data_IF_479278310500
#
_entry.id   IF_479278310500
#
_cell.length_a   1.000
_cell.length_b   1.000
_cell.length_c   1.000
_cell.angle_alpha   90.00
_cell.angle_beta   90.00
_cell.angle_gamma   90.00
#
_symmetry.space_group_name_H-M   'P 1'
#
loop_
_entity.id
_entity.type
_entity.pdbx_description
1 polymer ?
#
# COMPACT_ATOMS: atom_id res chain seq x y z
N UNK A 1 -1.35 -28.87 -48.52
CA UNK A 1 -2.78 -28.40 -49.13
C UNK A 1 -2.37 -26.99 -49.20
N UNK A 2 -1.87 -26.09 -50.16
CA UNK A 2 -2.07 -24.66 -50.03
C UNK A 2 -3.76 -23.89 -50.11
N UNK A 3 -4.11 -23.88 -49.06
CA UNK A 3 -5.60 -22.81 -49.24
C UNK A 3 -5.39 -21.30 -49.13
N UNK A 4 -4.81 -20.64 -50.06
CA UNK A 4 -4.83 -19.38 -51.00
C UNK A 4 -5.70 -18.90 -51.43
N UNK A 5 -6.81 -17.58 -50.83
CA UNK A 5 -8.01 -17.79 -50.99
C UNK A 5 -7.41 -15.91 -51.69
N UNK A 6 -7.31 -15.56 -53.10
CA UNK A 6 -7.20 -14.34 -53.50
C UNK A 6 -8.23 -13.58 -53.91
N UNK A 7 -8.61 -12.55 -53.51
CA UNK A 7 -9.71 -11.46 -53.62
C UNK A 7 -9.14 -10.00 -54.27
N UNK A 8 -9.81 -9.89 -55.59
CA UNK A 8 -9.93 -8.83 -56.23
C UNK A 8 -11.10 -8.07 -56.32
N UNK A 9 -10.92 -6.61 -55.70
CA UNK A 9 -11.95 -5.43 -56.17
C UNK A 9 -11.64 -5.23 -57.38
N UNK A 10 -12.53 -5.32 -58.87
CA UNK A 10 -12.89 -4.95 -60.30
C UNK A 10 -13.21 -3.52 -60.05
N UNK A 11 -13.18 -2.88 -59.19
CA UNK A 11 -12.98 -1.21 -59.17
C UNK A 11 -11.85 -0.28 -58.36
N UNK A 12 -11.11 -1.06 -58.00
CA UNK A 12 -10.14 -0.86 -57.12
C UNK A 12 -8.46 -1.16 -57.71
N UNK A 13 -8.72 -2.08 -58.33
CA UNK A 13 -7.86 -2.99 -58.95
C UNK A 13 -6.84 -3.72 -57.10
N UNK A 14 -7.05 -3.32 -56.25
CA UNK A 14 -6.74 -3.82 -54.96
C UNK A 14 -6.84 -5.34 -55.03
N UNK A 15 -5.55 -6.17 -54.29
CA UNK A 15 -5.53 -7.68 -54.68
C UNK A 15 -5.53 -7.73 -52.52
N UNK A 16 -6.42 -8.76 -52.38
CA UNK A 16 -5.68 -8.92 -51.11
C UNK A 16 -5.84 -11.02 -50.72
N UNK A 17 -4.74 -10.74 -50.30
CA UNK A 17 -4.30 -12.46 -50.56
C UNK A 17 -4.65 -12.50 -49.21
N UNK A 18 -5.89 -13.50 -48.42
CA UNK A 18 -5.95 -14.25 -47.12
C UNK A 18 -5.28 -15.76 -46.86
N UNK A 19 -4.42 -15.54 -45.56
CA UNK A 19 -3.82 -16.57 -45.11
C UNK A 19 -4.07 -17.14 -44.13
N UNK A 20 -5.01 -18.16 -44.28
CA UNK A 20 -5.62 -18.98 -42.91
C UNK A 20 -5.15 -19.26 -41.56
N UNK A 21 -5.02 -18.41 -40.56
CA UNK A 21 -4.77 -18.54 -39.55
C UNK A 21 -4.73 -17.47 -37.84
N UNK A 22 -5.86 -17.63 -37.46
CA UNK A 22 -5.77 -16.67 -36.64
C UNK A 22 -5.97 -14.84 -37.05
N UNK A 23 -7.94 -14.56 -36.76
CA UNK A 23 -7.99 -13.35 -37.60
C UNK A 23 -7.40 -12.09 -36.73
N UNK A 24 -6.18 -12.29 -36.92
CA UNK A 24 -5.27 -10.83 -36.75
C UNK A 24 -5.67 -9.97 -37.68
N UNK A 25 -6.41 -9.14 -37.66
CA UNK A 25 -6.35 -8.00 -38.40
C UNK A 25 -4.72 -7.42 -38.73
N UNK A 26 -3.73 -7.31 -39.47
CA UNK A 26 -3.08 -5.95 -39.78
C UNK A 26 -2.85 -4.93 -39.31
N UNK A 27 -1.89 -4.92 -38.61
CA UNK A 27 -1.80 -3.25 -37.17
C UNK A 27 -0.37 -2.68 -38.46
N UNK A 28 -1.18 -1.49 -38.21
CA UNK A 28 -0.04 -0.36 -39.38
C UNK A 28 1.27 -0.44 -38.74
N UNK A 29 1.68 -0.45 -37.25
CA UNK A 29 2.97 -0.49 -36.73
C UNK A 29 2.93 -2.00 -35.84
N UNK A 30 4.04 -2.21 -35.58
CA UNK A 30 4.58 -3.22 -35.11
C UNK A 30 4.09 -3.04 -33.33
N UNK A 31 4.40 -1.99 -32.96
CA UNK A 31 3.96 -1.83 -31.13
C UNK A 31 2.24 -1.81 -31.49
N UNK A 32 1.48 -1.84 -32.22
CA UNK A 32 0.04 -1.74 -31.93
C UNK A 32 -0.36 -3.51 -31.80
N UNK A 33 0.31 -4.22 -32.43
CA UNK A 33 0.05 -5.49 -32.14
C UNK A 33 0.30 -5.61 -30.29
N UNK A 34 1.43 -5.68 -29.54
CA UNK A 34 1.12 -5.15 -28.05
C UNK A 34 0.09 -4.77 -27.60
N UNK A 35 -0.14 -3.23 -28.30
CA UNK A 35 -1.01 -2.01 -27.25
C UNK A 35 -2.18 -3.06 -27.61
N UNK A 36 -2.87 -3.68 -28.48
CA UNK A 36 -4.18 -3.61 -28.66
C UNK A 36 -4.33 -5.52 -27.48
N UNK A 37 -3.63 -5.97 -27.24
CA UNK A 37 -3.66 -7.00 -25.70
C UNK A 37 -3.32 -6.00 -24.66
N UNK A 38 -3.05 -5.20 -24.71
CA UNK A 38 -2.34 -4.46 -23.28
C UNK A 38 -4.12 -4.07 -22.65
N UNK A 39 -4.63 -3.36 -23.89
CA UNK A 39 -5.90 -2.72 -23.61
C UNK A 39 -7.03 -3.48 -23.27
N UNK A 40 -6.95 -5.20 -23.28
CA UNK A 40 -7.74 -6.17 -23.16
C UNK A 40 -7.51 -6.71 -21.57
N UNK A 41 -6.83 -5.76 -20.54
CA UNK A 41 -6.66 -5.61 -19.06
C UNK A 41 -7.83 -4.88 -18.69
N UNK A 42 -8.45 -5.36 -17.09
CA UNK A 42 -9.40 -3.83 -16.81
C UNK A 42 -8.72 -3.10 -16.49
N UNK A 43 -7.71 -3.54 -16.05
CA UNK A 43 -6.30 -2.62 -15.10
C UNK A 43 -5.87 -1.50 -15.95
N UNK A 44 -5.68 -1.68 -17.28
CA UNK A 44 -4.78 -0.72 -17.91
C UNK A 44 -6.06 0.41 -18.69
N UNK A 45 -6.03 1.55 -18.28
CA UNK A 45 -6.65 2.80 -19.10
C UNK A 45 -5.69 3.14 -20.25
N UNK A 46 -6.20 2.97 -21.82
CA UNK A 46 -5.55 3.70 -22.67
C UNK A 46 -5.37 5.32 -22.84
N UNK A 47 -6.94 5.60 -22.95
CA UNK A 47 -6.56 7.26 -22.83
C UNK A 47 -6.07 7.83 -22.11
N UNK A 48 -5.60 7.10 -20.83
CA UNK A 48 -4.38 7.97 -19.20
C UNK A 48 -3.30 7.67 -19.54
N UNK A 49 -2.77 6.55 -20.43
CA UNK A 49 -1.39 6.11 -20.35
C UNK A 49 -0.79 5.71 -22.00
N UNK A 50 -1.21 6.43 -22.78
CA UNK A 50 -1.12 5.57 -23.99
C UNK A 50 0.14 5.77 -24.10
N UNK A 51 1.14 7.51 -23.95
CA UNK A 51 2.62 7.34 -23.79
C UNK A 51 3.34 6.55 -23.50
N UNK A 52 3.19 5.74 -22.40
CA UNK A 52 3.73 4.57 -21.61
C UNK A 52 3.38 3.50 -22.59
N UNK A 53 2.30 3.00 -22.68
CA UNK A 53 2.20 1.76 -23.20
C UNK A 53 2.92 1.48 -25.03
N UNK A 54 3.28 2.60 -25.49
CA UNK A 54 3.75 2.61 -26.66
C UNK A 54 5.01 3.00 -26.22
N UNK A 55 5.71 3.46 -25.21
CA UNK A 55 7.01 3.30 -25.07
C UNK A 55 8.04 1.96 -24.53
N UNK A 56 6.68 1.27 -23.78
CA UNK A 56 7.24 -0.34 -23.45
C UNK A 56 6.85 -1.16 -24.47
N UNK A 57 5.91 -1.05 -25.29
CA UNK A 57 5.89 -1.95 -26.44
C UNK A 57 6.84 -1.10 -27.44
N UNK A 58 7.36 -0.19 -27.84
CA UNK A 58 8.61 0.10 -28.43
C UNK A 58 9.90 -0.28 -27.91
N UNK A 59 9.33 -0.56 -26.73
CA UNK A 59 11.17 -1.19 -26.22
C UNK A 59 11.32 -2.68 -26.13
N UNK A 60 9.92 -3.57 -26.30
CA UNK A 60 9.82 -4.64 -26.63
C UNK A 60 10.53 -5.10 -28.17
N UNK A 61 9.41 -4.32 -29.06
CA UNK A 61 10.03 -4.34 -30.41
C UNK A 61 11.36 -3.85 -30.89
N UNK A 62 11.66 -3.03 -30.22
CA UNK A 62 13.36 -2.55 -30.46
C UNK A 62 14.44 -3.88 -29.96
N UNK A 63 13.93 -4.65 -29.10
CA UNK A 63 14.32 -5.73 -28.51
C UNK A 63 14.30 -7.03 -29.40
N UNK A 64 13.33 -7.10 -30.06
CA UNK A 64 12.80 -8.05 -30.90
C UNK A 64 13.82 -7.70 -32.34
N UNK A 65 13.95 -6.39 -33.06
CA UNK A 65 15.02 -6.13 -34.19
C UNK A 65 16.04 -6.51 -33.47
N UNK A 66 16.67 -6.19 -31.86
CA UNK A 66 18.39 -6.28 -32.27
C UNK A 66 18.70 -7.72 -32.15
N UNK A 67 17.71 -8.53 -32.67
CA UNK A 67 18.24 -10.07 -32.69
C UNK A 67 17.41 -10.71 -34.42
N UNK A 68 16.59 -10.52 -34.21
CA UNK A 68 15.83 -10.50 -35.85
C UNK A 68 15.70 -9.38 -36.42
N UNK A 69 16.54 -9.55 -37.77
CA UNK A 69 16.92 -8.78 -38.82
C UNK A 69 15.90 -9.26 -39.89
N UNK A 70 15.29 -9.61 -40.09
CA UNK A 70 13.80 -9.37 -41.49
C UNK A 70 12.81 -8.87 -40.36
N UNK A 71 11.97 -7.70 -41.03
CA UNK A 71 11.01 -7.45 -40.62
C UNK A 71 9.71 -8.33 -40.77
N UNK A 72 9.68 -9.43 -41.76
CA UNK A 72 8.46 -10.60 -41.71
C UNK A 72 8.53 -11.61 -39.92
N UNK A 73 10.03 -11.25 -40.12
CA UNK A 73 10.41 -12.42 -38.55
C UNK A 73 10.01 -11.70 -37.49
N UNK A 74 10.10 -10.49 -37.33
CA UNK A 74 9.52 -9.68 -36.10
C UNK A 74 7.78 -9.49 -36.26
N UNK A 75 7.76 -9.86 -37.10
CA UNK A 75 5.79 -9.67 -37.64
C UNK A 75 5.43 -10.68 -36.47
N UNK A 76 6.02 -12.09 -37.40
CA UNK A 76 5.64 -13.64 -37.14
C UNK A 76 5.68 -13.65 -35.63
N UNK A 77 6.73 -13.73 -35.16
CA UNK A 77 7.14 -13.66 -33.13
C UNK A 77 6.20 -12.47 -32.52
N UNK A 78 5.52 -10.99 -32.85
CA UNK A 78 4.83 -10.67 -32.00
C UNK A 78 2.98 -10.90 -32.68
N UNK A 79 2.83 -11.39 -33.26
CA UNK A 79 1.58 -12.44 -33.83
C UNK A 79 1.37 -13.36 -33.14
N UNK A 80 2.42 -14.42 -33.33
CA UNK A 80 2.29 -15.79 -32.42
C UNK A 80 2.76 -15.65 -30.89
N UNK A 81 3.51 -14.74 -30.53
CA UNK A 81 3.94 -14.97 -29.36
C UNK A 81 3.50 -13.52 -28.16
N UNK A 82 2.37 -12.83 -28.96
CA UNK A 82 1.40 -11.41 -28.90
C UNK A 82 1.35 -12.04 -26.82
N UNK A 83 0.56 -12.92 -26.80
CA UNK A 83 -0.31 -13.43 -25.62
C UNK A 83 0.72 -12.89 -23.98
N UNK A 84 2.12 -13.83 -24.72
CA UNK A 84 3.42 -14.29 -23.69
C UNK A 84 3.94 -12.33 -23.51
N UNK A 85 4.32 -11.60 -24.79
CA UNK A 85 4.87 -10.44 -25.11
C UNK A 85 4.13 -9.22 -23.91
N UNK A 86 3.08 -9.18 -24.19
CA UNK A 86 1.98 -8.48 -23.58
C UNK A 86 1.67 -9.19 -21.78
N UNK A 87 1.91 -9.82 -21.40
CA UNK A 87 1.98 -10.82 -20.16
C UNK A 87 2.89 -9.93 -19.31
N UNK A 88 4.71 -10.38 -19.88
CA UNK A 88 5.54 -9.64 -19.80
C UNK A 88 5.45 -7.97 -19.17
N UNK A 89 5.10 -7.54 -20.08
CA UNK A 89 4.70 -5.99 -20.26
C UNK A 89 4.07 -5.45 -18.95
N UNK A 90 2.58 -6.25 -19.06
CA UNK A 90 1.85 -6.09 -18.25
C UNK A 90 2.25 -6.72 -16.40
N UNK A 91 3.55 -7.45 -16.34
CA UNK A 91 3.79 -7.93 -15.66
C UNK A 91 4.83 -7.07 -15.16
N UNK A 92 5.52 -6.11 -15.72
CA UNK A 92 6.11 -5.52 -15.48
C UNK A 92 5.72 -3.91 -14.92
N UNK A 93 4.94 -3.48 -15.50
CA UNK A 93 3.88 -1.93 -15.29
C UNK A 93 3.04 -2.90 -13.79
N UNK A 94 2.74 -3.61 -13.38
CA UNK A 94 2.02 -4.33 -11.76
C UNK A 94 3.56 -3.90 -10.94
N UNK A 95 4.81 -4.51 -11.42
CA UNK A 95 5.38 -4.51 -10.41
C UNK A 95 6.31 -3.09 -9.93
N UNK A 96 6.09 -1.87 -10.95
CA UNK A 96 5.92 -0.35 -10.84
C UNK A 96 4.92 0.45 -10.79
N UNK A 97 3.76 -0.27 -10.73
CA UNK A 97 2.60 0.76 -10.42
C UNK A 97 2.91 1.35 -9.12
N UNK A 98 2.56 2.89 -9.00
CA UNK A 98 2.40 3.59 -7.84
C UNK A 98 0.78 4.28 -8.11
N UNK A 99 0.49 4.00 -7.11
CA UNK A 99 -0.94 4.29 -6.75
C UNK A 99 -0.94 6.18 -6.63
N UNK A 100 -1.00 7.07 -7.12
CA UNK A 100 -0.80 8.44 -7.00
C UNK A 100 -2.03 8.72 -6.19
N UNK A 101 -2.55 8.43 -5.03
CA UNK A 101 -3.41 8.44 -3.91
C UNK A 101 -4.56 10.14 -4.61
N UNK A 102 -5.21 10.19 -5.24
CA UNK A 102 -6.57 11.13 -5.16
C UNK A 102 -6.93 11.36 -3.85
N UNK A 103 -6.42 12.61 -3.96
CA UNK A 103 -6.60 13.37 -1.85
C UNK A 103 -7.56 12.55 -1.41
N UNK A 104 -6.99 11.59 -0.25
CA UNK A 104 -7.99 11.64 0.73
C UNK A 104 -9.03 12.47 1.29
N UNK A 105 -10.32 12.63 1.16
CA UNK A 105 -11.33 13.05 2.35
C UNK A 105 -11.80 12.67 3.68
N UNK A 106 -11.61 13.17 4.20
CA UNK A 106 -11.85 12.97 5.21
C UNK A 106 -13.32 13.21 5.85
N UNK A 107 -14.04 11.87 6.06
CA UNK A 107 -15.27 11.85 6.73
C UNK A 107 -15.41 11.72 7.87
N UNK A 108 -15.72 12.98 8.24
CA UNK A 108 -15.97 12.73 10.21
C UNK A 108 -17.48 12.11 10.32
N UNK A 109 -17.94 10.91 10.82
CA UNK A 109 -19.42 10.53 11.00
C UNK A 109 -19.33 11.11 12.25
N UNK A 110 -20.69 11.40 12.33
CA UNK A 110 -20.88 11.53 13.70
C UNK A 110 -21.83 10.06 14.64
N UNK A 111 -20.91 9.24 14.77
CA UNK A 111 -21.04 8.28 15.10
C UNK A 111 -19.39 7.59 16.21
N UNK A 112 -20.08 7.33 17.27
CA UNK A 112 -19.35 6.53 18.72
C UNK A 112 -18.96 5.53 18.54
N UNK A 113 -17.86 4.58 18.23
CA UNK A 113 -16.96 3.40 17.96
C UNK A 113 -17.19 3.30 19.39
N UNK A 114 -17.51 2.65 19.90
CA UNK A 114 -17.11 1.64 21.80
C UNK A 114 -16.45 0.66 21.02
N UNK A 115 -15.13 0.90 21.53
CA UNK A 115 -13.70 0.05 21.87
C UNK A 115 -14.05 -1.24 22.61
N UNK A 116 -14.09 -2.70 21.68
CA UNK A 116 -14.58 -3.92 22.21
C UNK A 116 -13.67 -4.71 22.44
N UNK A 117 -13.76 -5.18 23.98
CA UNK A 117 -12.70 -5.73 24.26
C UNK A 117 -12.72 -7.23 23.58
N UNK A 118 -11.34 -7.55 23.73
CA UNK A 118 -10.95 -8.03 22.42
C UNK A 118 -10.68 -9.59 23.71
N UNK A 119 -11.59 -10.64 23.05
CA UNK A 119 -11.91 -11.75 23.91
C UNK A 119 -10.61 -12.67 23.48
N UNK A 120 -9.64 -12.34 24.49
CA UNK A 120 -8.45 -13.78 24.36
C UNK A 120 -9.32 -15.01 24.94
N UNK A 121 -8.82 -15.99 23.88
CA UNK A 121 -9.40 -17.29 24.69
C UNK A 121 -7.68 -17.92 25.44
N UNK A 122 -8.38 -18.12 26.55
CA UNK A 122 -7.12 -18.41 27.25
C UNK A 122 -7.39 -20.21 27.94
N UNK A 123 -6.39 -21.30 27.20
CA UNK A 123 -6.63 -22.29 27.94
C UNK A 123 -6.28 -22.57 29.40
N UNK A 124 -6.97 -22.99 30.11
CA UNK A 124 -7.70 -22.90 31.38
C UNK A 124 -6.56 -23.27 32.44
N UNK A 125 -5.56 -23.73 31.74
CA UNK A 125 -3.97 -23.97 32.47
C UNK A 125 -3.19 -22.85 32.66
N UNK A 126 -3.15 -21.90 31.79
CA UNK A 126 -2.11 -20.68 31.31
C UNK A 126 -2.45 -19.17 31.96
N UNK A 127 -1.89 -19.34 33.32
CA UNK A 127 -2.02 -17.34 33.39
C UNK A 127 -1.13 -16.73 33.18
N UNK A 128 -2.09 -15.26 32.95
CA UNK A 128 -1.18 -13.92 32.26
C UNK A 128 0.09 -13.88 32.94
N UNK A 129 1.25 -13.67 32.12
CA UNK A 129 2.55 -13.32 32.94
C UNK A 129 2.73 -11.81 33.13
N UNK A 130 3.15 -11.82 33.63
CA UNK A 130 3.81 -10.05 33.98
C UNK A 130 4.36 -9.45 33.01
N UNK A 131 3.88 -8.45 31.92
CA UNK A 131 4.52 -7.62 31.07
C UNK A 131 6.31 -7.55 31.07
N UNK A 132 6.72 -7.43 32.33
CA UNK A 132 7.98 -6.93 32.95
C UNK A 132 8.72 -8.06 33.02
N UNK A 133 8.31 -9.53 33.14
CA UNK A 133 8.98 -10.67 33.28
C UNK A 133 9.51 -10.72 31.68
N UNK A 134 11.04 -11.55 32.75
CA UNK A 134 12.19 -11.76 31.01
C UNK A 134 11.36 -12.85 30.75
N UNK A 135 11.41 -12.66 29.11
CA UNK A 135 11.16 -13.98 28.64
C UNK A 135 12.45 -14.52 27.58
N UNK A 136 12.70 -16.06 28.13
CA UNK A 136 13.59 -16.71 27.38
C UNK A 136 13.12 -17.13 26.32
N UNK A 137 12.21 -17.37 25.80
CA UNK A 137 11.43 -18.18 24.65
C UNK A 137 10.87 -16.66 23.94
N UNK A 138 11.76 -16.27 22.76
CA UNK A 138 10.98 -14.56 22.37
C UNK A 138 10.33 -15.11 21.19
N UNK A 139 10.46 -17.09 20.68
CA UNK A 139 9.73 -16.75 19.44
C UNK A 139 8.14 -17.21 19.61
N UNK A 140 7.93 -17.43 20.77
CA UNK A 140 6.36 -17.94 21.62
C UNK A 140 5.80 -16.84 21.89
N UNK A 141 6.68 -15.50 21.93
CA UNK A 141 5.50 -14.59 22.46
C UNK A 141 4.54 -14.68 21.66
N UNK A 142 4.15 -14.43 21.16
CA UNK A 142 2.79 -14.58 20.36
C UNK A 142 1.91 -15.28 21.10
N UNK A 143 2.35 -16.45 21.29
CA UNK A 143 1.25 -17.41 21.99
C UNK A 143 1.18 -17.31 23.33
N UNK A 144 1.90 -16.37 23.82
CA UNK A 144 1.91 -16.32 25.65
C UNK A 144 0.54 -14.57 25.34
N UNK A 145 0.10 -14.90 26.91
CA UNK A 145 -0.79 -13.67 27.51
C UNK A 145 0.27 -12.82 28.61
N UNK A 146 0.31 -11.64 28.18
CA UNK A 146 0.92 -10.58 29.19
C UNK A 146 -0.32 -9.80 30.06
N UNK A 147 -0.19 -9.73 31.39
CA UNK A 147 -0.95 -8.49 32.25
C UNK A 147 -0.26 -7.94 33.46
N UNK A 148 -1.00 -7.27 34.04
CA UNK A 148 -0.09 -6.53 34.93
C UNK A 148 -0.16 -5.12 34.70
N UNK A 149 -1.06 -4.62 34.06
CA UNK A 149 -1.05 -3.33 33.14
C UNK A 149 -1.94 -2.57 34.02
N UNK A 150 -0.94 -1.23 34.11
CA UNK A 150 -2.07 -0.43 34.94
C UNK A 150 -2.79 1.19 34.31
N UNK A 151 -2.31 0.94 32.85
CA UNK A 151 -2.61 2.19 31.92
C UNK A 151 -2.88 1.55 30.59
N UNK A 152 -3.05 0.43 30.52
CA UNK A 152 -3.34 -0.27 29.24
C UNK A 152 -5.16 -0.67 29.16
N UNK A 153 -6.34 0.03 28.43
CA UNK A 153 -7.20 -0.20 28.70
C UNK A 153 -8.14 -1.85 29.00
N UNK A 154 -6.94 -2.59 28.79
CA UNK A 154 -7.34 -4.00 28.45
C UNK A 154 -6.45 -4.59 29.77
N UNK A 155 -7.05 -5.45 30.78
CA UNK A 155 -6.57 -6.14 31.71
C UNK A 155 -4.86 -7.29 30.71
N UNK A 156 -5.15 -7.71 29.86
CA UNK A 156 -4.51 -8.96 29.16
C UNK A 156 -4.00 -8.38 27.94
N UNK A 157 -3.17 -8.47 27.16
CA UNK A 157 -2.55 -8.40 25.59
C UNK A 157 -1.85 -9.62 25.51
N UNK A 158 -1.87 -9.87 24.02
CA UNK A 158 -0.87 -10.90 23.24
C UNK A 158 0.30 -9.40 22.66
N UNK A 159 1.28 -9.73 22.30
CA UNK A 159 2.45 -9.05 21.64
C UNK A 159 2.65 -10.03 20.26
N UNK A 160 3.01 -9.72 19.43
CA UNK A 160 3.51 -10.28 17.89
C UNK A 160 4.93 -10.41 18.23
N UNK A 161 5.86 -9.78 19.10
CA UNK A 161 7.11 -9.37 19.26
C UNK A 161 7.50 -8.84 20.45
N UNK A 162 8.57 -9.20 20.90
CA UNK A 162 9.72 -8.66 22.36
C UNK A 162 9.77 -7.28 22.22
N UNK A 163 9.80 -6.75 21.19
CA UNK A 163 9.89 -5.59 21.22
C UNK A 163 8.90 -4.30 21.16
N UNK A 164 7.49 -5.08 20.83
CA UNK A 164 6.38 -4.51 21.37
C UNK A 164 5.94 -4.60 22.49
N UNK A 165 6.08 -5.95 23.63
CA UNK A 165 6.38 -6.30 24.62
C UNK A 165 6.87 -5.04 25.44
N UNK A 166 8.27 -4.35 25.52
CA UNK A 166 8.90 -3.92 25.95
C UNK A 166 8.47 -2.54 25.86
N UNK A 167 7.99 -2.10 24.33
CA UNK A 167 7.86 -0.93 24.39
C UNK A 167 6.53 -0.60 25.02
N UNK A 168 5.54 -1.50 25.55
CA UNK A 168 4.33 -1.52 26.92
C UNK A 168 4.94 -1.24 28.24
N UNK A 169 6.07 -1.26 28.36
CA UNK A 169 6.80 -1.95 29.36
C UNK A 169 7.18 -0.13 29.72
N UNK A 170 7.61 0.33 28.46
CA UNK A 170 8.36 1.93 28.39
C UNK A 170 6.74 2.48 28.99
N UNK A 171 5.66 2.19 28.07
CA UNK A 171 4.61 3.42 28.19
C UNK A 171 4.00 2.84 29.52
N UNK A 172 3.80 1.90 30.54
CA UNK A 172 3.61 1.56 31.49
C UNK A 172 4.24 2.48 32.79
N UNK A 173 5.87 2.80 32.43
CA UNK A 173 6.53 3.61 33.14
C UNK A 173 6.80 4.92 33.16
N UNK A 174 6.20 5.56 32.28
CA UNK A 174 6.36 6.80 31.40
C UNK A 174 5.23 7.58 31.89
N UNK A 175 5.41 8.43 33.29
CA UNK A 175 4.65 9.35 34.33
C UNK A 175 3.65 10.25 33.46
N UNK A 176 3.98 10.86 32.06
CA UNK A 176 3.33 11.51 30.63
C UNK A 176 2.12 10.58 30.19
N UNK A 177 2.61 9.31 30.24
CA UNK A 177 1.40 8.49 29.48
C UNK A 177 0.26 7.66 30.21
N UNK A 178 -0.91 8.64 30.03
CA UNK A 178 -2.20 8.33 30.89
C UNK A 178 -2.99 7.27 30.43
N UNK A 179 -3.19 6.37 29.06
CA UNK A 179 -3.45 4.81 28.70
C UNK A 179 -2.98 4.73 27.75
N UNK A 180 -3.00 3.52 27.30
CA UNK A 180 -2.66 3.03 25.98
C UNK A 180 -3.99 1.79 25.30
N UNK A 181 -3.63 1.60 24.15
CA UNK A 181 -3.92 0.33 24.15
C UNK A 181 -3.59 -0.52 22.85
N UNK A 182 -4.04 -1.31 22.68
CA UNK A 182 -3.79 -2.16 21.07
C UNK A 182 -4.63 -1.97 20.22
N UNK A 183 -5.14 -1.27 18.83
CA UNK A 183 -6.14 -1.02 18.31
C UNK A 183 -6.86 -2.72 17.90
N UNK A 184 -7.78 -3.41 17.52
CA UNK A 184 -8.59 -3.90 16.80
C UNK A 184 -9.07 -3.65 15.29
N UNK A 185 -9.09 -4.85 14.79
CA UNK A 185 -9.13 -4.42 13.47
C UNK A 185 -10.42 -3.72 13.04
N UNK A 186 -10.27 -2.54 12.39
CA UNK A 186 -11.71 -1.84 12.39
C UNK A 186 -12.19 -0.82 13.61
N UNK A 187 -10.98 -0.80 14.55
CA UNK A 187 -11.20 0.52 15.64
C UNK A 187 -10.43 1.77 15.39
N UNK A 188 -9.07 1.29 14.29
CA UNK A 188 -8.98 2.79 13.61
C UNK A 188 -9.23 2.24 12.22
N UNK A 189 -10.00 3.59 10.87
CA UNK A 189 -10.18 3.59 9.96
C UNK A 189 -9.28 4.36 8.82
N UNK A 190 -7.85 3.56 9.10
CA UNK A 190 -6.45 3.86 8.15
C UNK A 190 -6.25 3.35 6.88
N UNK A 191 -6.80 3.84 5.74
CA UNK A 191 -6.97 3.46 4.35
C UNK A 191 -5.24 3.46 3.76
N UNK A 192 -5.11 2.80 3.54
CA UNK A 192 -3.59 2.67 2.84
C UNK A 192 -3.12 2.32 1.24
N UNK A 193 -4.03 1.26 0.73
CA UNK A 193 -4.27 1.04 -0.44
C UNK A 193 -5.44 -0.19 -1.10
N UNK A 194 -6.35 0.71 -2.25
CA UNK A 194 -7.55 0.18 -1.92
C UNK A 194 -8.06 -0.09 -0.72
N UNK A 195 -8.66 -1.52 -0.56
CA UNK A 195 -10.02 -1.99 0.51
C UNK A 195 -8.87 -2.37 1.55
N UNK A 196 -8.07 -2.28 1.69
CA UNK A 196 -6.84 -2.95 2.89
C UNK A 196 -6.31 -1.76 3.67
N UNK A 197 -6.88 -2.13 4.87
CA UNK A 197 -7.16 -1.22 6.27
C UNK A 197 -6.02 -1.72 7.03
N UNK A 198 -5.23 -0.84 7.56
CA UNK A 198 -3.96 -0.83 8.02
C UNK A 198 -4.45 -0.65 10.23
N UNK A 199 -3.92 -1.69 10.60
CA UNK A 199 -4.13 -2.04 11.75
C UNK A 199 -2.88 -1.68 12.91
N UNK A 200 -2.52 -0.40 13.00
CA UNK A 200 -1.49 -0.43 14.02
C UNK A 200 -1.28 -0.85 15.68
N UNK A 201 0.24 -0.84 15.57
CA UNK A 201 0.53 -1.88 17.17
C UNK A 201 0.15 -1.27 18.28
N UNK A 202 -0.05 0.24 18.24
CA UNK A 202 -0.35 0.83 19.47
C UNK A 202 -1.11 2.28 19.55
N UNK A 203 -2.21 2.66 20.15
CA UNK A 203 -2.47 4.00 20.62
C UNK A 203 -2.39 4.03 21.92
N UNK A 204 -1.80 5.39 22.17
CA UNK A 204 -1.30 5.92 23.42
C UNK A 204 -1.60 7.78 23.60
N UNK A 205 -2.39 7.63 24.57
CA UNK A 205 -2.57 8.97 25.29
C UNK A 205 -1.95 9.26 26.17
N UNK A 206 -0.67 11.01 25.80
CA UNK A 206 -0.36 11.35 27.07
C UNK A 206 -0.92 12.50 27.82
N UNK A 207 -0.28 13.35 28.54
CA UNK A 207 -1.26 14.47 29.03
C UNK A 207 -1.23 15.42 27.84
N UNK A 208 -0.37 15.41 26.82
CA UNK A 208 -0.70 16.24 25.73
C UNK A 208 -0.79 15.97 24.28
N UNK A 209 -1.01 14.70 24.09
CA UNK A 209 -0.86 14.10 22.81
C UNK A 209 -1.88 12.86 22.79
N UNK A 210 -2.36 12.42 21.55
CA UNK A 210 -2.49 11.15 21.50
C UNK A 210 -1.67 10.40 19.98
N UNK A 211 -0.86 9.58 20.12
CA UNK A 211 -0.01 8.95 19.13
C UNK A 211 -0.45 7.43 18.66
N UNK A 212 -0.33 7.31 17.74
CA UNK A 212 0.11 5.92 17.07
C UNK A 212 1.15 5.44 16.73
N UNK A 213 1.71 4.67 17.57
CA UNK A 213 2.75 3.92 17.55
C UNK A 213 3.24 2.67 16.67
N UNK A 214 3.73 2.41 15.39
CA UNK A 214 4.08 1.05 14.93
C UNK A 214 5.73 1.02 15.42
N UNK A 215 5.77 -0.30 15.70
CA UNK A 215 7.30 -0.85 16.26
C UNK A 215 7.77 -1.98 14.67
N UNK A 216 8.65 -1.70 14.12
CA UNK A 216 9.40 -2.26 13.30
C UNK A 216 10.68 -2.58 12.98
N UNK A 217 11.45 -3.56 12.63
CA UNK A 217 12.67 -4.11 12.58
C UNK A 217 13.31 -2.77 11.76
N UNK A 218 14.42 -2.46 12.31
CA UNK A 218 15.50 -2.00 11.69
C UNK A 218 15.82 -1.92 10.57
N UNK A 219 15.43 -3.03 9.51
CA UNK A 219 15.94 -2.95 8.06
C UNK A 219 14.57 -3.00 8.06
N UNK A 220 13.44 -3.23 7.88
CA UNK A 220 12.20 -2.64 7.28
C UNK A 220 11.62 -1.26 7.22
N UNK A 221 12.42 -0.43 8.08
CA UNK A 221 12.07 1.27 7.82
C UNK A 221 11.92 1.88 6.50
N UNK A 222 12.93 1.53 5.53
CA UNK A 222 12.77 2.18 4.16
C UNK A 222 12.02 1.08 3.42
N UNK A 223 11.43 -0.29 3.78
CA UNK A 223 10.19 -1.09 2.80
C UNK A 223 9.40 -0.02 2.49
N UNK A 224 8.99 -0.49 1.17
CA UNK A 224 8.11 0.34 0.57
C UNK A 224 6.83 0.46 1.48
N UNK A 225 6.35 -0.91 1.73
CA UNK A 225 5.12 -1.13 1.90
C UNK A 225 4.97 -0.56 3.35
N UNK A 226 5.67 -0.97 4.18
CA UNK A 226 6.26 -0.19 5.63
C UNK A 226 5.72 1.14 5.55
N UNK A 227 6.83 2.31 4.42
CA UNK A 227 6.51 3.64 4.42
C UNK A 227 5.32 4.41 4.26
N UNK A 228 4.54 3.69 2.94
CA UNK A 228 3.05 3.51 2.54
C UNK A 228 2.35 3.79 3.64
N UNK A 229 2.68 2.75 4.44
CA UNK A 229 1.83 2.61 5.45
C UNK A 229 2.18 3.83 6.84
N UNK A 230 3.08 3.63 7.32
CA UNK A 230 3.38 5.28 7.49
C UNK A 230 3.06 6.67 7.06
N UNK A 231 3.02 6.86 5.83
CA UNK A 231 1.94 8.06 5.35
C UNK A 231 1.12 7.90 5.92
N UNK A 232 0.09 6.61 5.11
CA UNK A 232 -1.50 6.68 5.86
C UNK A 232 -1.83 6.97 7.22
N UNK A 233 -1.07 6.45 7.68
CA UNK A 233 -1.43 6.97 9.52
C UNK A 233 -0.69 8.14 9.71
N UNK A 234 0.19 8.70 8.89
CA UNK A 234 0.68 10.22 9.38
C UNK A 234 -0.66 11.41 8.78
N UNK A 235 -1.29 11.09 7.93
CA UNK A 235 -2.07 12.00 7.10
C UNK A 235 -3.37 11.41 8.33
N UNK A 236 -3.60 10.26 8.58
CA UNK A 236 -4.67 9.89 9.24
C UNK A 236 -4.68 11.06 10.75
N UNK A 237 -3.32 10.92 11.23
CA UNK A 237 -3.50 11.89 12.55
C UNK A 237 -3.39 13.44 11.99
N UNK A 238 -3.02 13.73 10.52
CA UNK A 238 -3.25 15.52 10.40
C UNK A 238 -4.77 15.48 10.30
N UNK A 239 -5.65 14.77 9.62
CA UNK A 239 -6.97 14.99 9.85
C UNK A 239 -7.80 15.05 10.95
N UNK A 240 -6.90 13.92 11.80
CA UNK A 240 -7.88 13.94 12.93
C UNK A 240 -7.35 14.59 14.29
N UNK A 241 -6.04 15.08 14.13
CA UNK A 241 -5.61 16.80 15.00
C UNK A 241 -6.35 17.75 14.31
N UNK A 242 -6.67 17.85 12.87
CA UNK A 242 -7.56 19.22 12.38
C UNK A 242 -8.77 19.66 13.21
N UNK A 243 -9.51 17.78 13.37
CA UNK A 243 -10.73 17.94 13.82
C UNK A 243 -10.56 17.70 15.45
N UNK A 244 -9.84 17.30 16.49
CA UNK A 244 -9.37 17.34 17.56
C UNK A 244 -8.97 19.06 17.79
N UNK A 245 -8.51 20.16 17.29
CA UNK A 245 -8.43 21.40 16.95
C UNK A 245 -9.77 22.54 17.12
N UNK A 246 -10.91 21.72 16.70
CA UNK A 246 -11.77 22.09 16.29
C UNK A 246 -13.03 21.87 17.97
N UNK A 247 -12.65 20.69 18.63
CA UNK A 247 -13.39 20.31 19.67
C UNK A 247 -12.30 20.08 20.69
N UNK A 248 -11.52 21.13 20.83
CA UNK A 248 -10.33 21.05 22.19
C UNK A 248 -9.96 20.12 22.55
N UNK A 249 -9.64 18.85 21.96
CA UNK A 249 -9.30 17.98 21.86
C UNK A 249 -7.85 17.50 21.48
N UNK A 250 -6.71 16.89 21.63
CA UNK A 250 -5.43 16.58 21.51
C UNK A 250 -4.76 16.25 20.32
N UNK A 251 -4.01 17.38 20.13
CA UNK A 251 -3.27 16.80 18.60
C UNK A 251 -3.08 14.99 18.97
N UNK A 252 -2.85 14.77 17.60
CA UNK A 252 -2.52 13.26 17.11
C UNK A 252 -1.34 13.12 16.45
N UNK A 253 -0.26 12.44 16.61
CA UNK A 253 0.84 12.14 15.91
C UNK A 253 1.16 10.89 15.53
N UNK A 254 2.33 10.54 14.33
CA UNK A 254 2.52 9.06 14.12
C UNK A 254 3.42 9.19 14.51
N UNK A 255 4.10 7.42 15.10
CA UNK A 255 5.58 7.23 15.37
C UNK A 255 5.84 5.84 14.92
N UNK A 256 6.97 5.71 14.02
CA UNK A 256 7.49 4.53 13.66
C UNK A 256 8.86 4.40 14.24
N UNK A 257 8.69 3.09 15.20
CA UNK A 257 9.74 2.66 16.37
C UNK A 257 10.76 2.05 15.74
N UNK A 258 11.65 1.94 15.19
CA UNK A 258 12.97 0.83 15.16
C UNK A 258 13.18 -0.27 16.42
N UNK A 259 12.99 -1.27 16.09
CA UNK A 259 12.45 -2.30 17.55
C UNK A 259 13.92 -2.14 18.14
N UNK A 260 14.86 -2.03 17.80
CA UNK A 260 16.58 -1.68 18.43
C UNK A 260 16.32 -0.96 19.13
N UNK A 261 15.74 0.11 19.22
CA UNK A 261 15.92 1.25 20.06
C UNK A 261 14.80 1.81 20.70
N UNK A 262 14.02 0.32 21.53
CA UNK A 262 13.28 0.25 22.31
C UNK A 262 14.08 -0.15 23.91
N UNK A 263 14.82 0.44 24.85
CA UNK A 263 15.41 0.07 26.08
C UNK A 263 14.52 0.35 27.07
N UNK A 264 14.85 -0.23 28.21
CA UNK A 264 13.76 -0.07 29.42
C UNK A 264 14.41 1.20 30.30
N UNK A 265 15.03 2.10 29.61
CA UNK A 265 15.86 3.08 30.28
C UNK A 265 14.99 4.50 29.90
N UNK A 266 14.38 4.35 28.17
CA UNK A 266 14.10 5.55 27.71
C UNK A 266 12.30 5.70 27.79
N UNK A 267 12.32 7.29 27.44
CA UNK A 267 11.18 7.51 27.62
C UNK A 267 10.32 7.89 26.51
N UNK A 268 9.25 8.28 26.51
CA UNK A 268 7.99 8.00 25.52
C UNK A 268 8.79 9.75 24.60
N UNK A 269 9.06 10.45 25.31
CA UNK A 269 9.17 12.11 24.57
C UNK A 269 10.57 11.68 23.74
N UNK A 270 11.49 10.74 24.45
CA UNK A 270 12.62 10.38 23.36
C UNK A 270 12.02 10.08 22.12
N UNK A 271 11.20 8.98 22.22
CA UNK A 271 10.58 8.48 21.33
C UNK A 271 10.38 9.38 20.38
N UNK A 272 9.33 10.75 20.82
CA UNK A 272 8.61 11.24 19.97
C UNK A 272 9.71 11.90 19.10
N UNK A 273 10.49 12.38 20.17
CA UNK A 273 11.52 13.70 19.40
C UNK A 273 12.20 13.04 18.29
N UNK A 274 12.53 12.00 18.48
CA UNK A 274 13.45 11.22 17.21
C UNK A 274 12.18 10.43 16.12
N UNK A 275 11.51 9.69 16.38
CA UNK A 275 10.86 8.98 15.37
C UNK A 275 9.53 9.31 14.88
N UNK A 276 8.90 10.67 15.26
CA UNK A 276 7.63 11.03 14.36
C UNK A 276 7.84 11.11 13.08
N UNK A 277 6.82 10.24 12.26
CA UNK A 277 7.01 10.20 10.71
C UNK A 277 6.36 11.63 10.65
N UNK A 278 7.07 12.01 9.69
CA UNK A 278 6.63 13.38 9.12
C UNK A 278 5.80 13.41 7.86
N UNK A 279 4.54 13.83 7.95
CA UNK A 279 3.45 14.34 6.60
C UNK A 279 4.76 14.55 5.55
N UNK A 280 4.88 13.84 4.43
CA UNK A 280 4.80 14.98 3.03
C UNK A 280 4.07 15.35 2.70
N UNK A 281 4.78 16.81 2.53
CA UNK A 281 3.99 17.76 2.16
C UNK A 281 4.27 18.68 0.79
N UNK A 282 5.35 17.20 -0.13
CA UNK A 282 5.25 17.53 -1.46
C UNK A 282 4.52 16.91 -2.47
N UNK A 283 3.41 15.97 -2.17
CA UNK A 283 2.72 15.49 -2.79
C UNK A 283 1.35 16.46 -3.30
N UNK A 284 1.62 17.94 -2.94
CA UNK A 284 0.12 18.76 -2.42
C UNK A 284 0.04 19.66 -3.93
N UNK A 285 1.18 19.42 -5.05
CA UNK A 285 1.54 20.61 -6.02
C UNK A 285 0.70 19.73 -7.70
N UNK A 286 -0.07 19.40 -7.75
CA UNK A 286 -0.41 18.79 -9.31
C UNK A 286 -2.14 18.51 -8.91
N UNK A 287 -2.75 19.66 -8.73
CA UNK A 287 -4.28 19.72 -9.45
C UNK A 287 -4.61 20.94 -10.15
N UNK A 288 -4.43 20.71 -11.18
CA UNK A 288 -4.79 22.11 -12.05
C UNK A 288 -5.83 22.06 -11.68
N UNK A 289 -6.55 23.55 -11.63
CA UNK A 289 -7.66 24.28 -11.15
C UNK A 289 -8.54 23.44 -12.61
N UNK A 290 -9.63 23.39 -12.27
CA UNK A 290 -10.88 22.44 -13.07
C UNK A 290 -11.22 24.59 -13.37
N UNK A 291 -11.06 24.29 -14.91
CA UNK A 291 -11.43 25.34 -15.22
C UNK A 291 -13.37 25.61 -15.33
N UNK A 292 -13.62 27.00 -14.88
CA UNK A 292 -14.98 26.89 -15.00
C UNK A 292 -15.55 27.12 -16.00
N UNK A 293 -16.52 26.25 -16.89
CA UNK A 293 -17.00 26.24 -17.82
C UNK A 293 -18.17 27.54 -17.88
N UNK A 294 -18.11 28.29 -18.62
CA UNK A 294 -19.08 29.28 -18.51
C UNK A 294 -20.56 29.27 -19.03
N UNK A 295 -21.64 29.14 -17.93
CA UNK A 295 -23.01 28.76 -18.27
C UNK A 295 -23.41 29.72 -19.04
N UNK A 296 -23.91 28.92 -20.57
CA UNK A 296 -24.71 29.82 -21.00
C UNK A 296 -25.25 28.74 -21.97
#
# INVERSE_FOLDING_TARGET
>A
MDNEILIQHLQSMEQHRLMSGDGVVPESKPEDYLIRGLIDFNDVCYDDHAELLYKLAGQAVAHLRSYLKKPDEVLNVLQYHQQALVSLIHVQMQDHYEEKAASYEAHVSKGFTTLRDNTYSIPADESARDFRAPVTERQDIRRMLFGGFKKCLYRVQKFDSDPERRFAAVLESDKKVLKWFRPGKGDLHIHHSGESSYEPDFVVETTNAKLICEVKSAAELEDAEVLAKARAASDWCHYASGHAKVHAGKPWSYLLIPHDRIADNMTLDGLIATYTFARDRSARRMVPARKAEPKQ
#
